data_IF_396065627931
#
_entry.id   IF_396065627931
#
_cell.length_a   1.000
_cell.length_b   1.000
_cell.length_c   1.000
_cell.angle_alpha   90.00
_cell.angle_beta   90.00
_cell.angle_gamma   90.00
#
_symmetry.space_group_name_H-M   'P 1'
#
loop_
_entity.id
_entity.type
_entity.pdbx_description
1 polymer ?
#
# COMPACT_ATOMS: atom_id res chain seq x y z
N UNK A 1 -6.88 -0.55 17.40
CA UNK A 1 -6.78 -0.62 15.93
C UNK A 1 -6.74 0.03 14.46
N UNK A 2 -6.45 0.81 14.21
CA UNK A 2 -6.67 2.10 12.89
C UNK A 2 -5.58 1.73 11.57
N UNK A 3 -5.74 1.45 10.65
CA UNK A 3 -5.26 1.27 9.43
C UNK A 3 -5.75 2.71 9.05
N UNK A 4 -4.68 3.83 8.22
CA UNK A 4 -5.32 5.10 7.64
C UNK A 4 -4.62 4.99 6.23
N UNK A 5 -5.71 5.01 4.98
CA UNK A 5 -4.55 5.10 3.68
C UNK A 5 -4.86 6.05 3.42
N UNK A 6 -3.36 6.51 2.37
CA UNK A 6 -3.27 7.91 1.71
C UNK A 6 -3.75 7.53 0.55
N UNK A 7 -4.33 7.79 -0.57
CA UNK A 7 -4.12 7.34 -1.89
C UNK A 7 -3.99 8.62 -3.30
N UNK A 8 -3.43 8.65 -3.65
CA UNK A 8 -3.48 9.29 -4.80
C UNK A 8 -2.43 9.34 -6.15
N UNK A 9 -2.35 9.96 -7.01
CA UNK A 9 -0.74 9.58 -8.38
C UNK A 9 -0.07 10.02 -8.01
N UNK A 10 0.88 9.23 -8.26
CA UNK A 10 2.52 9.95 -8.27
C UNK A 10 2.41 11.40 -8.50
N UNK A 11 3.41 12.13 -7.84
CA UNK A 11 3.36 13.54 -7.74
C UNK A 11 2.63 14.57 -6.59
N UNK A 12 1.26 14.01 -6.65
CA UNK A 12 -0.18 14.28 -5.59
C UNK A 12 0.31 15.23 -4.90
N UNK A 13 1.58 14.93 -3.91
CA UNK A 13 2.47 14.90 -2.51
C UNK A 13 1.58 14.20 -1.43
N UNK A 14 1.06 12.90 -1.87
CA UNK A 14 0.51 11.98 -1.30
C UNK A 14 1.55 11.16 -0.18
N UNK A 15 3.19 11.16 -0.72
CA UNK A 15 4.53 10.91 0.43
C UNK A 15 4.43 11.65 1.63
N UNK A 16 4.60 12.81 1.44
CA UNK A 16 4.70 13.97 2.18
C UNK A 16 3.25 14.19 3.34
N UNK A 17 1.93 13.91 2.69
CA UNK A 17 0.76 13.52 3.59
C UNK A 17 1.01 12.49 4.71
N UNK A 18 1.32 11.45 3.67
CA UNK A 18 1.55 9.95 4.71
C UNK A 18 2.01 10.19 5.74
N UNK A 19 3.27 10.93 5.48
CA UNK A 19 4.58 11.20 6.78
C UNK A 19 4.17 12.31 7.94
N UNK A 20 3.59 13.33 7.45
CA UNK A 20 2.37 14.12 7.96
C UNK A 20 2.24 13.69 8.81
N UNK A 21 1.20 12.60 8.77
CA UNK A 21 -0.12 11.65 8.86
C UNK A 21 0.98 11.11 10.24
N UNK A 22 1.46 10.21 9.82
CA UNK A 22 2.15 9.29 10.80
C UNK A 22 3.10 9.52 11.69
N UNK A 23 3.75 10.72 11.56
CA UNK A 23 4.63 11.76 12.37
C UNK A 23 3.95 12.48 13.72
N UNK A 24 2.64 13.03 12.80
CA UNK A 24 1.67 13.67 13.97
C UNK A 24 1.51 12.42 14.91
N UNK A 25 0.72 11.71 14.47
CA UNK A 25 0.82 10.15 15.51
C UNK A 25 1.30 9.52 16.24
N UNK A 26 2.59 10.20 15.91
CA UNK A 26 3.54 9.70 16.73
C UNK A 26 3.53 10.52 18.10
N UNK A 27 3.92 11.57 17.54
CA UNK A 27 4.22 12.56 18.53
C UNK A 27 2.93 13.08 19.37
N UNK A 28 1.19 12.70 18.78
CA UNK A 28 0.26 13.10 19.45
C UNK A 28 -0.25 11.82 20.66
N UNK A 29 0.15 10.89 20.30
CA UNK A 29 -0.30 9.77 21.09
C UNK A 29 1.15 8.58 21.37
N UNK A 30 1.74 9.09 22.14
CA UNK A 30 3.31 8.95 22.38
C UNK A 30 3.53 7.03 22.75
N UNK A 31 2.00 7.03 23.40
CA UNK A 31 1.61 5.85 24.10
C UNK A 31 1.19 4.55 22.53
N UNK A 32 0.79 5.19 21.25
CA UNK A 32 0.34 4.24 20.20
C UNK A 32 1.86 4.32 19.74
N UNK A 33 2.44 3.48 18.86
CA UNK A 33 3.07 3.30 18.00
C UNK A 33 2.49 3.62 16.32
N UNK A 34 3.06 4.05 16.03
CA UNK A 34 2.56 4.65 14.33
C UNK A 34 3.61 3.91 13.32
N UNK A 35 3.50 3.02 12.36
CA UNK A 35 4.27 3.00 11.26
C UNK A 35 3.41 3.04 10.00
N UNK A 36 4.71 3.69 9.06
CA UNK A 36 4.31 4.11 7.47
C UNK A 36 4.74 2.96 6.58
N UNK A 37 3.60 2.53 5.58
CA UNK A 37 4.01 1.74 4.89
C UNK A 37 3.26 2.39 3.54
N UNK A 38 3.96 1.38 1.99
CA UNK A 38 3.78 1.57 0.95
C UNK A 38 3.28 0.41 -0.04
N UNK A 39 1.97 0.95 -0.69
CA UNK A 39 1.24 -0.28 -1.88
C UNK A 39 1.63 0.58 -3.03
N UNK A 40 1.95 -0.28 -4.34
CA UNK A 40 3.15 -1.63 -4.10
C UNK A 40 4.31 -1.39 -3.34
N UNK A 41 5.07 -2.60 -2.50
CA UNK A 41 6.18 -2.29 -1.69
C UNK A 41 7.38 -2.39 -2.88
N UNK A 42 8.18 -1.45 -2.83
CA UNK A 42 9.56 -1.29 -3.28
C UNK A 42 10.42 -2.23 -3.29
N UNK A 43 11.03 -2.56 -1.89
CA UNK A 43 11.49 -3.57 -1.36
C UNK A 43 11.71 -5.06 -1.56
N UNK A 44 10.21 -5.59 -1.46
CA UNK A 44 9.46 -6.72 -1.55
C UNK A 44 9.95 -7.37 -3.08
N UNK A 45 9.94 -8.86 -2.81
CA UNK A 45 9.80 -9.61 -4.56
C UNK A 45 8.43 -9.33 -5.18
N UNK A 46 7.55 -9.37 -4.97
CA UNK A 46 6.26 -9.52 -4.97
C UNK A 46 5.83 -7.90 -5.42
N UNK A 47 6.09 -7.01 -4.53
CA UNK A 47 6.16 -5.58 -4.58
C UNK A 47 6.88 -5.01 -6.06
N UNK A 48 7.89 -5.80 -5.93
CA UNK A 48 9.08 -5.49 -7.30
C UNK A 48 7.93 -6.03 -8.60
N UNK A 49 8.09 -7.30 -8.23
CA UNK A 49 7.14 -7.68 -10.03
C UNK A 49 5.73 -7.02 -10.07
N UNK A 50 5.57 -6.48 -9.58
CA UNK A 50 4.03 -5.67 -9.81
C UNK A 50 4.09 -4.14 -10.21
N UNK A 51 5.52 -3.43 -10.11
CA UNK A 51 6.06 -2.33 -10.04
C UNK A 51 6.26 -2.47 -11.67
N UNK A 52 7.12 -3.40 -11.91
CA UNK A 52 7.74 -3.88 -13.01
C UNK A 52 6.55 -4.23 -13.99
N UNK A 53 5.55 -5.18 -14.02
CA UNK A 53 4.36 -5.33 -14.59
C UNK A 53 3.80 -4.17 -15.22
N UNK A 54 3.91 -3.12 -14.60
CA UNK A 54 3.13 -1.50 -15.37
C UNK A 54 3.92 -0.90 -16.76
N UNK A 55 4.94 -1.35 -16.59
CA UNK A 55 5.86 -1.08 -18.06
C UNK A 55 6.15 -2.09 -18.45
N UNK A 56 5.64 -3.25 -18.04
CA UNK A 56 5.98 -4.14 -19.45
C UNK A 56 4.49 -4.57 -20.11
N UNK A 57 4.73 -3.80 -21.86
CA UNK A 57 3.85 -4.46 -22.41
C UNK A 57 3.38 -5.91 -22.55
N UNK A 58 3.84 -6.54 -22.36
CA UNK A 58 4.14 -8.02 -22.64
C UNK A 58 3.03 -8.91 -21.23
N UNK A 59 2.44 -7.58 -20.31
CA UNK A 59 2.19 -8.65 -18.92
C UNK A 59 0.22 -8.24 -19.23
N UNK A 60 -0.52 -8.66 -19.13
CA UNK A 60 -2.10 -8.36 -19.47
C UNK A 60 -2.17 -7.53 -18.23
N UNK A 61 -3.64 -6.59 -17.83
CA UNK A 61 -4.12 -6.04 -17.30
C UNK A 61 -4.14 -7.38 -16.34
N UNK A 62 -5.01 -8.36 -16.59
CA UNK A 62 -5.25 -9.50 -15.38
C UNK A 62 -4.18 -10.01 -15.03
N UNK A 63 -3.26 -10.08 -15.38
CA UNK A 63 -1.89 -10.02 -14.77
C UNK A 63 -0.93 -9.14 -13.73
N UNK A 64 -1.31 -7.98 -14.19
CA UNK A 64 -0.69 -6.78 -13.74
C UNK A 64 -1.82 -6.78 -11.97
N UNK A 65 -3.10 -6.64 -12.20
CA UNK A 65 -4.38 -7.35 -11.11
C UNK A 65 -3.57 -8.26 -10.46
N UNK A 66 -3.42 -9.09 -10.59
CA UNK A 66 -3.04 -10.65 -9.83
C UNK A 66 -1.74 -9.86 -9.18
N UNK A 67 -0.75 -9.21 -9.77
CA UNK A 67 0.56 -9.12 -9.02
C UNK A 67 0.32 -8.15 -7.62
N UNK A 68 -0.29 -7.17 -8.46
CA UNK A 68 -0.96 -6.37 -7.66
C UNK A 68 -1.61 -6.70 -6.03
N UNK A 69 -2.12 -7.67 -6.33
CA UNK A 69 -3.67 -7.94 -5.22
C UNK A 69 -2.55 -9.57 -4.60
N UNK A 70 -1.33 -9.44 -5.02
CA UNK A 70 -0.56 -10.70 -4.28
C UNK A 70 0.17 -10.07 -3.77
N UNK A 71 1.07 -9.05 -3.57
CA UNK A 71 1.52 -8.27 -3.05
C UNK A 71 0.69 -7.42 -1.67
N UNK A 72 -0.48 -6.79 -2.02
CA UNK A 72 -1.49 -6.38 -0.69
C UNK A 72 -1.56 -7.50 0.10
N UNK A 73 -2.21 -8.94 -0.42
CA UNK A 73 -2.17 -9.52 0.40
C UNK A 73 -1.06 -10.09 1.56
N UNK A 74 -0.11 -10.32 0.98
CA UNK A 74 1.01 -10.32 1.68
C UNK A 74 1.55 -9.12 2.78
N UNK A 75 2.00 -8.33 2.02
CA UNK A 75 1.87 -7.01 2.65
C UNK A 75 0.47 -6.76 3.92
N UNK A 76 -0.79 -6.98 3.66
CA UNK A 76 -1.53 -7.34 5.08
C UNK A 76 -1.11 -8.51 5.81
N UNK A 77 -0.75 -9.47 5.95
CA UNK A 77 -0.48 -10.31 6.44
C UNK A 77 0.94 -10.58 7.59
N UNK A 78 1.92 -10.13 6.33
CA UNK A 78 3.46 -10.44 7.12
C UNK A 78 3.87 -8.77 8.10
N UNK A 79 3.88 -8.07 7.22
CA UNK A 79 3.89 -6.33 7.72
C UNK A 79 2.57 -5.74 8.81
N UNK A 80 1.10 -5.50 8.12
CA UNK A 80 -0.17 -4.58 8.37
C UNK A 80 -0.20 -5.05 9.60
N UNK A 81 -0.89 -6.44 9.64
CA UNK A 81 -2.24 -7.17 10.45
C UNK A 81 -1.27 -7.26 12.00
N UNK A 82 -0.01 -8.04 11.55
CA UNK A 82 0.84 -8.33 12.99
C UNK A 82 1.17 -6.65 13.86
N UNK A 83 1.15 -5.33 12.90
CA UNK A 83 1.27 -4.62 13.52
C UNK A 83 0.18 -3.74 14.57
N UNK A 84 -1.28 -3.75 13.12
CA UNK A 84 -2.38 -3.57 14.17
C UNK A 84 -2.94 -4.40 15.07
N UNK A 85 -2.28 -5.58 15.07
CA UNK A 85 -2.43 -6.49 16.74
C UNK A 85 -1.61 -6.22 18.01
N UNK A 86 -0.45 -5.45 17.38
CA UNK A 86 -0.10 -4.85 18.63
C UNK A 86 -0.27 -3.29 19.29
N UNK A 87 -1.57 -3.06 18.40
CA UNK A 87 -2.19 -1.76 18.62
C UNK A 87 -1.95 -0.55 18.20
N UNK A 88 -0.41 -0.87 17.19
CA UNK A 88 0.01 0.42 16.55
C UNK A 88 -0.88 0.64 15.65
N UNK A 89 -1.05 1.97 15.10
CA UNK A 89 -1.75 2.45 13.85
C UNK A 89 -0.73 2.82 12.29
N UNK A 90 -1.40 1.96 11.71
CA UNK A 90 -0.62 1.78 10.33
C UNK A 90 -1.00 2.96 9.64
N UNK A 91 -0.31 3.44 8.85
CA UNK A 91 -0.83 4.78 7.66
C UNK A 91 -0.05 3.83 6.28
N UNK A 92 -0.74 3.46 5.48
CA UNK A 92 -0.34 2.69 4.41
C UNK A 92 -0.27 4.18 2.91
N UNK A 93 0.72 4.61 1.80
CA UNK A 93 0.48 5.31 0.89
C UNK A 93 0.51 4.25 -0.21
N UNK A 94 -0.68 4.54 -0.44
CA UNK A 94 -1.13 4.02 -2.15
C UNK A 94 -1.20 4.97 -2.94
N UNK A 95 -0.55 3.51 -4.14
CA UNK A 95 -1.00 4.63 -5.54
C UNK A 95 -2.14 4.68 -6.21
N UNK A 96 -2.83 5.36 -6.52
CA UNK A 96 -3.78 5.02 -7.03
C UNK A 96 -4.06 4.22 -8.26
N UNK A 97 -2.75 4.08 -9.06
CA UNK A 97 -2.92 2.87 -10.67
C UNK A 97 -2.90 1.60 -9.95
N UNK A 98 -2.35 1.32 -9.04
CA UNK A 98 -2.89 -0.07 -8.08
C UNK A 98 -4.04 -0.53 -7.53
N UNK A 99 -4.40 0.65 -7.30
CA UNK A 99 -6.37 0.75 -6.61
C UNK A 99 -7.23 0.65 -8.33
N UNK A 100 -6.73 1.39 -9.06
CA UNK A 100 -7.84 1.10 -10.57
C UNK A 100 -7.27 -0.30 -10.99
N UNK A 101 -6.10 -0.79 -11.23
CA UNK A 101 -6.40 -2.18 -11.97
C UNK A 101 -7.00 -3.12 -11.06
N UNK A 102 -6.61 -3.24 -9.56
CA UNK A 102 -7.32 -4.02 -8.93
C UNK A 102 -8.75 -3.96 -8.89
N UNK A 103 -9.59 -2.84 -8.65
CA UNK A 103 -10.73 -2.41 -9.18
C UNK A 103 -11.53 -3.49 -10.49
N UNK A 104 -10.59 -2.89 -11.66
CA UNK A 104 -10.86 -3.10 -12.84
C UNK A 104 -10.81 -4.69 -12.44
N UNK A 105 -9.64 -5.58 -11.90
CA UNK A 105 -9.83 -7.33 -12.11
C UNK A 105 -11.30 -7.32 -11.31
N UNK A 106 -11.08 -7.23 -10.43
CA UNK A 106 -12.64 -6.89 -9.45
C UNK A 106 -14.25 -6.87 -10.19
N UNK A 107 -14.32 -5.63 -11.31
CA UNK A 107 -15.07 -5.35 -11.59
C UNK A 107 -15.36 -6.16 -13.34
N UNK A 108 -14.10 -7.06 -13.46
CA UNK A 108 -14.50 -8.21 -14.67
C UNK A 108 -14.81 -9.55 -14.46
N UNK A 109 -14.95 -9.84 -13.14
CA UNK A 109 -15.89 -10.83 -12.44
C UNK A 109 -17.10 -10.58 -11.86
#
# INVERSE_FOLDING_TARGET
MYLITVEGPDGSGKGVASRIVCDTIRMEFTATGSWLTAEPRKHTPLGKMAIESVRDEGVSPIEQATLFAADRLHHSHVEIRPRLERGEVVVSDRNVISSIVYQGMVGEI
#
